data_IF_585125062955
#
_entry.id   IF_585125062955
#
_cell.length_a   1.000
_cell.length_b   1.000
_cell.length_c   1.000
_cell.angle_alpha   90.00
_cell.angle_beta   90.00
_cell.angle_gamma   90.00
#
_symmetry.space_group_name_H-M   'P 1'
#
loop_
_entity.id
_entity.type
_entity.pdbx_description
1 polymer ?
#
# COMPACT_ATOMS: atom_id res chain seq x y z
N UNK A 1 -18.93 10.11 -16.69
CA UNK A 1 -18.18 8.93 -16.79
C UNK A 1 -18.23 7.89 -17.26
N UNK A 2 -17.67 7.82 -18.31
CA UNK A 2 -17.96 6.86 -18.99
C UNK A 2 -17.63 5.72 -18.63
N UNK A 3 -18.33 4.44 -18.41
CA UNK A 3 -18.67 2.97 -17.57
C UNK A 3 -17.62 2.40 -18.86
N UNK A 4 -16.30 2.82 -18.92
CA UNK A 4 -15.56 1.46 -19.41
C UNK A 4 -15.85 -0.34 -19.10
N UNK A 5 -16.52 -1.00 -19.78
CA UNK A 5 -17.09 -1.73 -19.68
C UNK A 5 -15.92 -3.58 -20.43
N UNK A 6 -15.04 -3.53 -19.40
CA UNK A 6 -14.02 -4.46 -19.75
C UNK A 6 -14.62 -6.28 -20.34
N UNK A 7 -15.51 -6.20 -20.05
CA UNK A 7 -16.92 -7.59 -20.26
C UNK A 7 -16.41 -7.99 -21.55
N UNK A 8 -16.22 -7.30 -22.34
CA UNK A 8 -16.56 -7.63 -24.01
C UNK A 8 -14.76 -7.69 -25.10
N UNK A 9 -14.26 -6.98 -23.75
CA UNK A 9 -12.48 -7.34 -24.25
C UNK A 9 -11.87 -8.59 -24.42
N UNK A 10 -11.07 -8.94 -25.76
CA UNK A 10 -10.44 -10.12 -25.65
C UNK A 10 -9.06 -10.22 -24.37
N UNK A 11 -8.86 -11.51 -24.03
CA UNK A 11 -7.61 -11.42 -23.26
C UNK A 11 -6.48 -10.68 -24.26
N UNK A 12 -5.88 -10.11 -25.19
CA UNK A 12 -4.84 -9.00 -25.78
C UNK A 12 -5.34 -7.94 -25.27
N UNK A 13 -6.64 -7.31 -25.60
CA UNK A 13 -6.49 -6.08 -24.97
C UNK A 13 -7.17 -5.99 -23.81
N UNK A 14 -7.35 -7.11 -22.93
CA UNK A 14 -7.32 -6.45 -21.31
C UNK A 14 -5.91 -6.56 -21.05
N UNK A 15 -4.47 -7.44 -21.36
CA UNK A 15 -3.30 -7.23 -21.02
C UNK A 15 -3.08 -5.59 -21.79
N UNK A 16 -3.65 -5.11 -23.12
CA UNK A 16 -2.86 -3.93 -23.31
C UNK A 16 -3.25 -2.91 -22.74
N UNK A 17 -4.76 -2.84 -22.23
CA UNK A 17 -5.34 -2.05 -21.21
C UNK A 17 -4.56 -2.06 -19.80
N UNK A 18 -4.28 -3.07 -19.05
CA UNK A 18 -3.57 -3.25 -18.05
C UNK A 18 -2.14 -2.43 -18.21
N UNK A 19 -1.55 -2.44 -19.47
CA UNK A 19 -0.90 -2.06 -19.31
C UNK A 19 -0.24 -0.59 -19.73
N UNK A 20 -1.46 -0.32 -20.38
CA UNK A 20 -1.62 1.47 -20.43
C UNK A 20 -2.13 1.95 -18.90
N UNK A 21 -3.10 1.74 -18.59
CA UNK A 21 -3.47 1.88 -17.30
C UNK A 21 -2.20 2.06 -16.07
N UNK A 22 -1.08 1.18 -16.28
CA UNK A 22 -0.06 0.86 -15.53
C UNK A 22 0.98 2.41 -15.63
N UNK A 23 1.17 2.63 -16.91
CA UNK A 23 1.70 3.07 -17.68
C UNK A 23 1.70 4.88 -17.50
N UNK A 24 0.37 5.16 -17.17
CA UNK A 24 -0.54 6.30 -17.02
C UNK A 24 -0.10 6.53 -15.71
N UNK A 25 -0.36 5.20 -14.62
CA UNK A 25 0.12 5.76 -13.01
C UNK A 25 1.19 6.15 -13.07
N UNK A 26 2.37 5.65 -13.43
CA UNK A 26 3.99 5.98 -13.76
C UNK A 26 4.22 7.16 -13.77
N UNK A 27 3.52 7.88 -15.24
CA UNK A 27 3.28 8.90 -15.68
C UNK A 27 3.19 10.02 -14.67
N UNK A 28 2.23 9.83 -14.00
CA UNK A 28 1.74 10.40 -12.89
C UNK A 28 2.66 10.49 -11.44
N UNK A 29 3.60 9.39 -11.14
CA UNK A 29 4.00 9.23 -10.37
C UNK A 29 3.84 8.75 -9.28
N UNK A 30 2.59 7.68 -9.12
CA UNK A 30 1.81 7.63 -8.49
C UNK A 30 2.36 5.87 -7.63
N UNK A 31 2.53 5.85 -9.37
CA UNK A 31 3.65 4.20 -8.61
C UNK A 31 5.20 4.19 -9.73
N UNK A 32 6.09 3.54 -8.87
CA UNK A 32 7.71 3.30 -9.76
C UNK A 32 7.89 2.42 -10.25
N UNK A 33 6.58 0.97 -10.00
CA UNK A 33 7.17 0.24 -10.81
C UNK A 33 6.16 -0.15 -11.77
N UNK A 34 6.43 -1.50 -12.69
CA UNK A 34 5.18 -1.93 -13.24
C UNK A 34 4.89 -3.10 -12.37
N UNK A 35 5.14 -3.92 -12.02
CA UNK A 35 4.40 -4.63 -10.73
C UNK A 35 3.18 -4.30 -10.36
N UNK A 36 2.38 -5.23 -9.65
CA UNK A 36 1.12 -5.06 -8.80
C UNK A 36 0.97 -3.58 -8.13
N UNK A 37 -0.09 -2.67 -8.51
CA UNK A 37 0.24 -1.07 -8.50
C UNK A 37 0.13 -0.92 -7.07
N UNK A 38 -0.52 -1.99 -6.35
CA UNK A 38 -1.01 -1.57 -4.61
C UNK A 38 -0.25 -1.02 -3.99
N UNK A 39 0.76 -1.84 -3.67
CA UNK A 39 2.48 -1.65 -2.99
C UNK A 39 2.83 -0.26 -3.31
N UNK A 40 3.07 -0.03 -3.96
CA UNK A 40 3.37 1.76 -4.58
C UNK A 40 2.19 2.94 -3.81
N UNK A 41 1.25 2.46 -4.53
CA UNK A 41 -0.27 3.68 -4.17
C UNK A 41 -0.04 3.74 -2.68
N UNK A 42 -0.02 2.41 -1.82
CA UNK A 42 -0.02 2.29 -0.18
C UNK A 42 1.33 3.24 0.54
N UNK A 43 2.23 3.23 -0.25
CA UNK A 43 3.05 3.58 -0.29
C UNK A 43 3.33 4.87 0.19
N UNK A 44 2.33 5.87 -1.14
CA UNK A 44 2.26 7.09 -1.37
C UNK A 44 1.14 7.58 -0.75
N UNK A 45 0.50 6.54 -0.53
CA UNK A 45 -1.38 7.13 0.75
C UNK A 45 -0.67 7.37 2.21
N UNK A 46 0.41 6.60 2.34
CA UNK A 46 1.53 6.73 3.83
C UNK A 46 2.03 7.82 3.96
N UNK A 47 2.70 8.29 2.78
CA UNK A 47 3.60 9.57 2.83
C UNK A 47 2.65 10.95 2.62
N UNK A 48 1.61 10.72 2.36
CA UNK A 48 0.23 11.50 2.52
C UNK A 48 -0.21 11.61 4.42
N UNK A 49 -0.48 10.64 4.40
CA UNK A 49 -0.84 10.29 5.46
C UNK A 49 0.07 11.26 6.83
N UNK A 50 1.49 10.73 6.76
CA UNK A 50 2.41 11.02 7.77
C UNK A 50 2.85 12.25 7.57
N UNK A 51 2.87 13.03 6.52
CA UNK A 51 2.87 14.49 6.09
C UNK A 51 4.49 14.50 5.52
N UNK A 52 4.99 12.68 4.96
CA UNK A 52 6.01 12.81 4.76
C UNK A 52 6.68 12.66 3.77
N UNK A 53 7.68 12.10 2.84
CA UNK A 53 8.32 12.18 1.69
C UNK A 53 9.09 10.17 1.61
N UNK A 54 8.86 9.94 0.13
CA UNK A 54 8.95 8.20 0.23
C UNK A 54 10.01 8.30 -0.32
N UNK A 55 11.22 6.91 0.20
CA UNK A 55 12.26 6.67 0.64
C UNK A 55 12.99 6.77 -1.21
N UNK A 56 13.99 6.50 -0.88
CA UNK A 56 14.77 6.26 -2.52
C UNK A 56 14.62 4.55 -2.98
N UNK A 57 14.63 4.48 -4.23
CA UNK A 57 13.83 2.71 -4.53
C UNK A 57 14.90 1.67 -4.02
N UNK A 58 15.96 2.24 -3.71
CA UNK A 58 17.56 1.51 -3.32
C UNK A 58 17.30 0.93 -1.72
N UNK A 59 16.47 1.57 -1.33
CA UNK A 59 16.06 1.80 0.44
C UNK A 59 15.36 0.42 0.99
N UNK A 60 15.70 -0.37 1.72
CA UNK A 60 15.78 -2.09 1.68
C UNK A 60 14.71 -1.89 2.81
N UNK A 61 14.70 -1.02 3.80
CA UNK A 61 14.63 -0.79 5.17
C UNK A 61 13.11 -0.31 5.56
N UNK A 62 12.92 0.72 5.18
CA UNK A 62 11.56 1.48 4.68
C UNK A 62 11.10 2.12 3.58
N UNK A 63 9.63 2.51 3.61
CA UNK A 63 9.23 2.42 2.83
C UNK A 63 9.06 4.09 2.44
N UNK A 64 9.01 5.21 3.77
CA UNK A 64 9.38 6.41 3.53
C UNK A 64 9.76 7.11 5.20
N UNK A 65 9.97 8.57 5.60
CA UNK A 65 10.45 8.97 6.49
C UNK A 65 9.12 9.83 6.35
N UNK A 66 8.33 10.19 7.85
CA UNK A 66 7.13 10.86 7.94
C UNK A 66 8.17 12.41 8.65
N UNK A 67 6.74 13.09 8.56
CA UNK A 67 7.24 14.77 9.13
C UNK A 67 7.91 14.65 10.74
N UNK A 68 7.91 13.90 11.26
CA UNK A 68 8.40 13.63 12.48
C UNK A 68 9.52 12.99 12.79
N UNK A 69 10.57 12.49 11.57
CA UNK A 69 11.09 12.31 11.14
C UNK A 69 11.42 10.37 11.26
N UNK A 70 10.63 9.75 11.67
CA UNK A 70 10.31 8.14 11.97
C UNK A 70 10.27 7.51 10.39
N UNK A 71 11.26 6.66 10.51
CA UNK A 71 11.01 5.53 9.62
C UNK A 71 10.03 4.69 9.42
N UNK A 72 9.45 4.51 8.54
CA UNK A 72 8.28 3.74 8.24
C UNK A 72 8.02 2.97 7.22
N UNK A 73 7.81 1.41 7.45
CA UNK A 73 7.61 0.10 6.63
C UNK A 73 6.23 0.38 5.71
N UNK A 74 5.79 0.24 5.06
CA UNK A 74 4.40 -0.15 4.52
C UNK A 74 4.34 -1.33 4.07
N UNK A 75 2.90 -2.45 4.80
CA UNK A 75 2.60 -3.10 3.72
C UNK A 75 0.92 -3.58 3.76
N UNK A 76 0.78 -3.61 2.62
CA UNK A 76 -0.51 -3.36 1.78
C UNK A 76 -0.81 -5.05 1.37
N UNK A 77 -2.17 -5.21 2.01
CA UNK A 77 -2.64 -6.77 0.99
C UNK A 77 -4.08 -6.55 1.05
N UNK A 78 -4.46 -6.83 -0.48
CA UNK A 78 -5.66 -6.84 -0.83
C UNK A 78 -6.56 -7.81 -0.33
N UNK A 79 -7.78 -7.60 0.07
CA UNK A 79 -8.63 -8.47 1.32
C UNK A 79 -9.91 -8.42 -0.13
N UNK A 80 -11.06 -9.79 0.00
CA UNK A 80 -12.31 -9.96 0.20
C UNK A 80 -13.06 -10.88 1.44
N UNK A 81 -14.13 -10.88 1.11
CA UNK A 81 -15.10 -12.05 2.03
C UNK A 81 -14.21 -12.70 2.10
N UNK A 82 -13.63 -13.58 1.25
CA UNK A 82 -13.43 -14.90 1.25
C UNK A 82 -11.73 -15.36 1.85
N UNK A 83 -11.10 -13.15 2.30
CA UNK A 83 -9.87 -13.42 2.47
C UNK A 83 -9.90 -13.90 4.09
N UNK A 84 -8.80 -14.86 3.98
CA UNK A 84 -9.12 -15.95 5.62
C UNK A 84 -8.06 -14.91 6.57
N UNK A 85 -8.21 -15.10 7.84
CA UNK A 85 -7.56 -14.52 8.81
C UNK A 85 -6.02 -14.80 8.81
N UNK A 86 -5.40 -16.06 8.60
CA UNK A 86 -4.40 -17.04 8.37
C UNK A 86 -3.67 -16.44 7.16
N UNK A 87 -3.73 -15.60 6.03
CA UNK A 87 -3.21 -15.16 5.38
C UNK A 87 -2.53 -13.87 5.75
N UNK A 88 -1.29 -13.67 4.90
CA UNK A 88 0.03 -13.25 5.70
C UNK A 88 -0.06 -11.92 4.39
N UNK A 89 0.62 -10.95 5.17
CA UNK A 89 1.43 -9.89 4.23
C UNK A 89 2.84 -10.71 3.73
N UNK A 90 3.34 -9.56 2.83
CA UNK A 90 4.77 -9.93 2.50
C UNK A 90 6.12 -9.84 3.72
N UNK A 91 6.73 -10.70 3.66
CA UNK A 91 7.35 -11.01 4.80
C UNK A 91 8.31 -9.60 4.62
N UNK A 92 8.59 -9.51 5.96
CA UNK A 92 9.86 -8.57 6.68
C UNK A 92 11.10 -8.98 7.10
N UNK A 93 12.06 -8.09 5.91
CA UNK A 93 13.61 -8.52 6.23
C UNK A 93 14.34 -8.18 7.13
N UNK A 94 13.99 -6.72 7.35
CA UNK A 94 15.01 -5.76 8.28
C UNK A 94 13.99 -4.94 9.09
N UNK A 95 14.41 -4.75 9.75
CA UNK A 95 14.06 -3.96 10.90
C UNK A 95 14.41 -2.56 11.16
N UNK A 96 15.11 -2.34 9.87
CA UNK A 96 15.75 0.09 10.07
C UNK A 96 14.44 0.49 9.97
N UNK A 97 12.89 0.49 10.44
CA UNK A 97 12.31 0.94 10.62
C UNK A 97 12.00 1.40 11.70
N UNK A 98 10.81 2.49 12.41
CA UNK A 98 10.70 2.96 13.84
C UNK A 98 9.03 1.96 13.78
N UNK A 99 8.16 2.19 13.00
CA UNK A 99 6.67 1.35 12.54
C UNK A 99 6.56 1.15 11.33
N UNK A 100 6.24 0.04 11.33
CA UNK A 100 5.31 -0.71 9.85
C UNK A 100 3.98 -0.38 10.40
N UNK A 101 3.22 -0.03 9.10
CA UNK A 101 1.96 0.58 8.80
C UNK A 101 1.47 -1.12 7.68
N UNK A 102 0.58 -1.59 8.50
CA UNK A 102 -0.28 -2.68 7.90
C UNK A 102 -1.23 -1.91 7.63
N UNK A 103 -2.01 -2.30 5.83
CA UNK A 103 -3.27 -1.96 5.46
C UNK A 103 -3.91 -3.35 4.65
N UNK A 104 -4.87 -3.18 4.52
CA UNK A 104 -5.73 -3.85 3.84
C UNK A 104 -7.10 -3.09 2.87
N UNK A 105 -7.25 -3.06 1.72
CA UNK A 105 -7.23 -2.82 0.45
C UNK A 105 -8.87 -3.70 0.19
N UNK A 106 -9.90 -3.46 0.09
CA UNK A 106 -11.02 -4.02 -0.32
C UNK A 106 -11.54 -3.08 -1.48
N UNK A 107 -12.05 -3.35 -2.63
CA UNK A 107 -12.38 -3.20 -3.98
C UNK A 107 -11.77 -1.75 -4.47
N UNK A 108 -10.37 -2.07 -3.89
CA UNK A 108 -9.50 -0.64 -4.09
C UNK A 108 -9.75 0.26 -3.23
N UNK A 109 -10.14 -0.15 -2.02
CA UNK A 109 -10.64 0.90 -0.77
C UNK A 109 -10.23 0.75 0.42
N UNK A 110 -9.13 1.48 1.23
CA UNK A 110 -8.83 1.40 2.74
C UNK A 110 -10.11 0.50 3.73
N UNK A 111 -10.08 -0.41 3.85
CA UNK A 111 -10.72 -1.56 4.98
C UNK A 111 -10.45 -0.80 6.12
N UNK A 112 -9.26 -1.28 6.17
CA UNK A 112 -8.77 -1.47 8.20
C UNK A 112 -6.43 -0.73 7.75
N UNK A 113 -6.43 -0.27 8.74
CA UNK A 113 -4.87 -0.01 8.57
C UNK A 113 -4.40 -0.13 10.14
N UNK A 114 -3.39 -0.45 10.68
CA UNK A 114 -2.59 -0.28 11.39
C UNK A 114 -1.23 -0.08 11.66
N UNK A 115 -0.70 0.86 12.27
CA UNK A 115 0.48 1.34 12.99
C UNK A 115 0.98 0.13 14.07
N UNK A 116 2.08 -0.70 13.93
CA UNK A 116 2.80 -1.35 14.81
C UNK A 116 4.48 -0.72 14.72
N UNK A 117 4.78 -0.37 16.20
CA UNK A 117 6.16 -0.51 16.43
C UNK A 117 6.62 -1.75 15.79
N UNK A 118 8.34 -0.98 15.18
CA UNK A 118 9.30 -2.56 15.28
C UNK A 118 9.30 -3.83 16.25
N UNK A 119 9.31 -3.01 17.65
CA UNK A 119 8.56 -4.14 18.59
C UNK A 119 7.90 -5.01 18.71
N UNK A 120 6.53 -4.41 18.37
CA UNK A 120 5.34 -5.26 18.30
C UNK A 120 5.09 -6.21 16.90
N UNK A 121 6.13 -5.70 16.01
CA UNK A 121 6.34 -6.78 14.86
C UNK A 121 6.74 -7.93 15.11
N UNK A 122 7.99 -7.88 16.06
CA UNK A 122 9.28 -8.31 16.67
C UNK A 122 8.58 -9.54 17.41
N UNK A 123 7.62 -8.91 18.30
CA UNK A 123 6.98 -9.75 19.60
C UNK A 123 5.34 -10.84 18.89
N UNK A 124 4.62 -9.91 17.55
CA UNK A 124 3.83 -10.81 17.46
C UNK A 124 3.96 -11.34 16.22
N UNK A 125 4.76 -10.65 15.54
CA UNK A 125 5.15 -11.44 14.24
C UNK A 125 6.04 -13.10 14.33
N UNK A 126 5.89 -14.14 13.10
CA UNK A 126 6.03 -15.23 13.33
C UNK A 126 7.37 -14.93 12.37
N UNK A 127 8.88 -15.39 12.74
CA UNK A 127 9.55 -15.58 12.26
C UNK A 127 9.79 -16.85 11.42
N UNK A 128 10.35 -16.77 10.79
CA UNK A 128 10.88 -17.83 9.68
C UNK A 128 12.51 -17.93 9.45
N UNK A 129 12.88 -18.84 9.57
CA UNK A 129 14.45 -19.25 10.04
C UNK A 129 15.08 -19.43 8.23
N UNK A 130 14.38 -19.84 7.43
CA UNK A 130 14.35 -20.22 6.47
C UNK A 130 14.41 -19.42 5.35
N UNK A 131 14.32 -18.10 5.51
CA UNK A 131 13.39 -16.77 4.73
C UNK A 131 14.32 -15.85 5.64
N UNK A 132 15.15 -15.56 6.72
CA UNK A 132 15.66 -14.89 7.64
C UNK A 132 14.13 -13.65 7.56
N UNK A 133 13.16 -13.61 7.79
CA UNK A 133 12.10 -12.86 7.27
C UNK A 133 10.74 -13.14 8.82
N UNK A 134 10.02 -12.17 9.03
CA UNK A 134 9.24 -12.13 10.09
C UNK A 134 7.84 -11.82 9.42
N UNK A 135 6.90 -12.55 9.49
CA UNK A 135 5.57 -12.40 8.56
C UNK A 135 4.48 -12.45 9.48
N UNK A 136 3.34 -11.50 9.84
CA UNK A 136 2.07 -10.78 10.19
C UNK A 136 0.65 -11.61 9.54
N UNK A 137 -0.14 -12.23 10.32
CA UNK A 137 -0.76 -12.68 9.68
C UNK A 137 -1.76 -11.36 9.76
N UNK A 138 -3.08 -11.75 8.48
CA UNK A 138 -4.03 -10.45 8.47
C UNK A 138 -5.22 -10.34 9.77
N UNK A 139 -5.26 -11.69 10.62
CA UNK A 139 -6.20 -11.74 11.74
C UNK A 139 -5.47 -11.36 12.71
N UNK A 140 -4.06 -10.90 13.02
CA UNK A 140 -3.52 -10.51 13.82
C UNK A 140 -3.41 -9.24 14.33
N UNK A 141 -3.84 -8.08 13.26
CA UNK A 141 -3.62 -6.74 13.21
C UNK A 141 -4.16 -6.60 14.20
N UNK A 142 -5.62 -6.61 14.91
CA UNK A 142 -5.98 -5.77 16.02
C UNK A 142 -5.84 -6.03 16.99
N UNK A 143 -4.54 -6.62 17.33
CA UNK A 143 -4.18 -7.48 18.82
C UNK A 143 -3.36 -6.70 19.57
N UNK A 144 -2.69 -5.78 18.43
CA UNK A 144 -1.64 -4.80 19.25
C UNK A 144 -1.57 -3.49 17.84
N UNK A 145 -0.91 -2.26 18.33
CA UNK A 145 -0.68 -1.08 17.44
C UNK A 145 -1.71 -0.76 17.83
N UNK A 146 -1.62 0.61 17.00
CA UNK A 146 -2.13 1.71 16.98
C UNK A 146 -3.72 1.50 15.62
N UNK A 147 -4.96 1.73 15.59
CA UNK A 147 -5.66 1.77 14.40
C UNK A 147 -5.58 3.12 13.88
N UNK A 148 -5.23 3.35 12.55
CA UNK A 148 -4.71 4.22 12.09
C UNK A 148 -5.75 3.93 10.71
N UNK A 149 -6.56 3.71 10.53
CA UNK A 149 -7.43 3.41 9.24
C UNK A 149 -7.85 4.37 8.93
N UNK A 150 -8.65 5.39 9.43
CA UNK A 150 -9.31 7.11 8.83
C UNK A 150 -8.29 7.60 8.56
N UNK A 151 -7.34 7.68 9.59
CA UNK A 151 -5.92 8.64 8.76
C UNK A 151 -5.45 8.03 7.21
N UNK A 152 -5.07 6.79 7.04
CA UNK A 152 -4.85 6.26 6.15
C UNK A 152 -5.95 6.25 4.74
N UNK A 153 -6.94 5.90 5.47
CA UNK A 153 -7.95 6.06 4.56
C UNK A 153 -8.14 7.47 3.69
N UNK A 154 -8.69 8.37 4.79
CA UNK A 154 -8.67 10.03 3.79
C UNK A 154 -7.17 10.08 3.15
N UNK A 155 -6.29 9.98 3.52
CA UNK A 155 -5.23 9.85 2.51
C UNK A 155 -5.03 9.53 0.95
N UNK A 156 -5.57 8.63 1.31
CA UNK A 156 -5.76 7.34 0.11
C UNK A 156 -7.30 7.96 -1.40
N UNK A 157 -8.54 8.39 -0.57
CA UNK A 157 -9.02 8.92 -1.30
C UNK A 157 -8.45 10.33 -1.58
N UNK A 158 -7.49 11.23 -0.75
CA UNK A 158 -7.02 12.24 -1.60
C UNK A 158 -6.23 12.01 -2.55
N UNK A 159 -5.47 10.77 -2.53
CA UNK A 159 -4.30 10.37 -3.41
C UNK A 159 -5.58 9.85 -5.26
N UNK A 160 -6.45 9.24 -4.49
CA UNK A 160 -7.07 8.45 -5.87
C UNK A 160 -8.12 10.03 -6.63
N UNK A 161 -7.79 11.12 -6.20
CA UNK A 161 -8.69 12.25 -6.98
C UNK A 161 -7.41 13.12 -7.04
N UNK A 162 -5.82 12.84 -7.63
CA UNK A 162 -4.91 13.31 -7.76
C UNK A 162 -5.22 13.11 -9.04
N UNK A 163 -5.11 14.46 -10.27
CA UNK A 163 -5.09 14.55 -11.56
C UNK A 163 -6.72 14.84 -11.93
N UNK A 164 -7.28 14.75 -11.64
CA UNK A 164 -9.11 15.00 -11.47
C UNK A 164 -9.27 16.55 -11.94
N UNK A 165 -8.22 17.46 -11.15
CA UNK A 165 -8.59 18.62 -11.00
C UNK A 165 -7.46 19.34 -12.42
N UNK A 166 -6.63 18.68 -13.18
CA UNK A 166 -5.71 19.16 -14.13
C UNK A 166 -7.07 19.93 -15.61
N UNK A 167 -8.53 18.67 -15.73
CA UNK A 167 -9.03 19.70 -16.94
C UNK A 167 -9.74 20.83 -16.76
N UNK A 168 -10.15 21.21 -16.09
CA UNK A 168 -10.21 22.75 -15.75
C UNK A 168 -10.25 23.51 -16.32
N UNK A 169 -9.12 24.00 -16.41
CA UNK A 169 -8.35 25.14 -17.53
C UNK A 169 -7.48 24.53 -18.97
N UNK A 170 -8.53 24.26 -20.04
CA UNK A 170 -8.10 24.33 -21.52
C UNK A 170 -9.52 24.89 -22.15
N UNK A 171 -10.38 25.63 -22.07
CA UNK A 171 -10.95 26.36 -23.14
C UNK A 171 -10.98 27.81 -23.04
#
# INVERSE_FOLDING_TARGET
MTNFDVKHLTVGELLSTYTQILGELRHRGLIRTKNAPVGDLAEYACAIAYGGELAKNSEKSFDLVASDGRLIQVKVRNVDAATSPSQTFSSIRSFGFDACVFILVDGGSVSAAFEWSAEEVRTHGKYRSHTNSTIVRVGQLRFSGTDVTEKVRTAWLDMLTLGAAVQIESD
#
